data_IF_576763318068
#
_entry.id   IF_576763318068
#
_cell.length_a   1.000
_cell.length_b   1.000
_cell.length_c   1.000
_cell.angle_alpha   90.00
_cell.angle_beta   90.00
_cell.angle_gamma   90.00
#
_symmetry.space_group_name_H-M   'P 1'
#
loop_
_entity.id
_entity.type
_entity.pdbx_description
1 polymer ?
#
# COMPACT_ATOMS: atom_id res chain seq x y z
N UNK A 1 14.21 5.18 7.08
CA UNK A 1 13.31 5.01 5.98
C UNK A 1 12.76 5.05 6.15
N UNK A 2 12.18 5.97 4.86
CA UNK A 2 10.64 5.76 4.63
C UNK A 2 9.93 4.89 3.61
N UNK A 3 9.33 3.64 4.14
CA UNK A 3 9.09 2.58 2.88
C UNK A 3 6.89 2.67 2.97
N UNK A 4 6.77 2.54 1.39
CA UNK A 4 5.23 2.61 1.20
C UNK A 4 4.89 0.82 0.76
N UNK A 5 4.29 0.54 0.89
CA UNK A 5 3.66 -0.78 -0.17
C UNK A 5 2.15 -0.33 -0.81
N UNK A 6 2.64 -0.37 -1.99
CA UNK A 6 0.70 0.29 -2.59
C UNK A 6 0.25 -1.31 -3.02
N UNK A 7 -1.11 -1.61 -2.70
CA UNK A 7 -1.90 -2.96 -2.89
C UNK A 7 -2.79 -2.42 -3.81
N UNK A 8 -2.71 -2.68 -5.34
CA UNK A 8 -3.82 -2.46 -6.16
C UNK A 8 -4.86 -3.38 -5.95
N UNK A 9 -6.11 -3.51 -4.85
CA UNK A 9 -6.51 -4.82 -4.49
C UNK A 9 -7.79 -4.25 -3.79
N UNK A 10 -8.68 -4.13 -4.42
CA UNK A 10 -9.70 -3.41 -3.60
C UNK A 10 -10.51 -4.28 -3.20
N UNK A 11 -10.29 -6.27 -2.89
CA UNK A 11 -10.74 -7.09 -2.05
C UNK A 11 -10.18 -7.27 -0.55
N UNK A 12 -10.38 -7.30 0.38
CA UNK A 12 -9.82 -7.64 1.46
C UNK A 12 -9.16 -8.94 2.03
N UNK A 13 -9.54 -9.55 1.53
CA UNK A 13 -8.99 -11.13 1.09
C UNK A 13 -7.19 -10.85 0.43
N UNK A 14 -7.88 -10.23 -0.78
CA UNK A 14 -6.53 -9.95 -1.66
C UNK A 14 -5.15 -9.28 -0.89
N UNK A 15 -5.90 -8.50 0.34
CA UNK A 15 -5.11 -7.04 0.66
C UNK A 15 -4.18 -8.04 2.00
N UNK A 16 -4.93 -9.16 2.71
CA UNK A 16 -4.80 -9.92 3.35
C UNK A 16 -3.67 -11.03 2.71
N UNK A 17 -3.97 -11.49 1.69
CA UNK A 17 -2.95 -12.48 1.40
C UNK A 17 -1.59 -12.12 1.28
N UNK A 18 -1.09 -10.42 0.75
CA UNK A 18 -0.41 -9.49 0.35
C UNK A 18 0.23 -8.93 1.74
N UNK A 19 -0.28 -9.27 3.00
CA UNK A 19 0.74 -8.85 4.32
C UNK A 19 1.93 -9.69 4.72
N UNK A 20 1.77 -10.81 4.00
CA UNK A 20 2.95 -11.56 4.46
C UNK A 20 4.16 -11.10 3.79
N UNK A 21 4.13 -10.36 2.27
CA UNK A 21 5.39 -9.58 1.87
C UNK A 21 5.45 -8.06 2.91
N UNK A 22 4.41 -7.98 2.98
CA UNK A 22 4.33 -6.57 3.57
C UNK A 22 5.09 -6.70 4.92
N UNK A 23 4.83 -7.32 5.89
CA UNK A 23 5.64 -7.89 7.39
C UNK A 23 7.21 -8.02 7.08
N UNK A 24 7.20 -9.14 5.68
CA UNK A 24 8.67 -8.95 5.37
C UNK A 24 9.49 -8.01 5.00
N UNK A 25 9.15 -7.00 4.19
CA UNK A 25 9.16 -5.66 3.73
C UNK A 25 9.48 -4.67 5.28
N UNK A 26 8.36 -4.63 5.87
CA UNK A 26 8.46 -3.80 7.41
C UNK A 26 9.82 -4.26 8.41
N UNK A 27 9.94 -5.64 8.33
CA UNK A 27 10.95 -6.30 9.23
C UNK A 27 12.46 -5.46 8.35
N UNK A 28 12.95 -5.69 7.44
CA UNK A 28 13.69 -5.00 6.97
C UNK A 28 14.15 -3.64 6.75
N UNK A 29 13.05 -3.43 6.63
CA UNK A 29 13.17 -1.71 6.80
C UNK A 29 12.38 -1.02 7.96
N UNK A 30 11.84 -1.79 8.75
CA UNK A 30 11.03 -0.19 9.43
C UNK A 30 9.52 -0.70 9.30
N UNK A 31 8.81 -0.21 10.03
CA UNK A 31 6.97 0.41 9.98
C UNK A 31 6.86 0.77 8.73
N UNK A 32 6.00 0.20 7.67
CA UNK A 32 5.45 0.91 6.98
C UNK A 32 3.99 1.42 6.59
N UNK A 33 4.34 2.40 5.48
CA UNK A 33 2.65 2.71 5.09
C UNK A 33 1.85 2.09 4.14
N UNK A 34 1.04 1.78 4.12
CA UNK A 34 0.02 1.14 2.98
C UNK A 34 -0.78 2.06 1.90
N UNK A 35 -1.13 1.67 0.88
CA UNK A 35 -1.53 2.57 0.21
C UNK A 35 -2.59 1.35 -0.15
N UNK A 36 -4.10 1.42 -0.12
CA UNK A 36 -4.71 0.19 -0.67
C UNK A 36 -5.99 1.33 -1.36
N UNK A 37 -6.55 0.02 -1.90
CA UNK A 37 -8.06 0.42 -2.59
C UNK A 37 -8.91 -0.32 -1.88
N UNK A 38 -8.76 -1.25 -0.44
CA UNK A 38 -9.63 -1.64 -0.19
C UNK A 38 -9.55 -0.66 1.44
N UNK A 39 -11.12 -0.30 1.78
CA UNK A 39 -11.63 0.77 2.45
C UNK A 39 -11.82 -0.14 3.70
N UNK A 40 -11.92 -1.02 4.14
CA UNK A 40 -11.85 -2.24 5.24
C UNK A 40 -10.27 -2.43 6.15
N UNK A 41 -9.08 -2.29 5.33
CA UNK A 41 -7.77 -2.67 5.33
C UNK A 41 -7.45 -1.86 6.51
N UNK A 42 -7.65 -0.68 6.70
CA UNK A 42 -7.09 0.41 8.01
C UNK A 42 -7.79 -0.20 9.51
N UNK A 43 -9.03 -0.46 9.22
CA UNK A 43 -9.56 -1.37 10.69
C UNK A 43 -9.08 -1.93 11.27
N UNK A 44 -8.38 -3.10 9.92
CA UNK A 44 -7.84 -4.54 10.39
C UNK A 44 -6.83 -4.75 10.83
N UNK A 45 -5.71 -3.60 10.54
CA UNK A 45 -4.20 -3.08 10.66
C UNK A 45 -4.02 -2.61 11.84
N UNK A 46 -5.50 -1.65 12.62
CA UNK A 46 -4.89 -0.73 13.23
C UNK A 46 -3.74 -0.84 14.26
N UNK A 47 -3.77 -2.35 14.85
CA UNK A 47 -2.98 -2.62 16.36
C UNK A 47 -1.83 -3.39 15.63
N UNK A 48 -1.58 -3.03 14.42
CA UNK A 48 -0.36 -3.90 13.93
C UNK A 48 0.89 -2.94 13.92
N UNK A 49 2.03 -3.47 14.58
CA UNK A 49 3.00 -2.79 15.02
C UNK A 49 3.68 -2.73 14.24
N UNK A 50 3.98 -3.50 12.35
CA UNK A 50 4.70 -3.37 11.73
C UNK A 50 3.84 -2.11 10.47
N UNK A 51 2.92 -1.69 10.99
CA UNK A 51 2.41 -0.84 9.67
C UNK A 51 2.01 0.36 10.48
N UNK A 52 2.63 1.12 9.92
CA UNK A 52 2.93 2.73 10.77
C UNK A 52 0.90 3.14 10.51
N UNK A 53 0.68 3.19 9.01
CA UNK A 53 -0.39 3.99 8.67
C UNK A 53 -0.60 3.33 7.30
N UNK A 54 -2.16 3.09 7.06
CA UNK A 54 -2.62 3.04 6.34
C UNK A 54 -3.63 3.72 5.57
N UNK A 55 -3.38 3.88 3.80
CA UNK A 55 -4.05 5.11 3.36
C UNK A 55 -4.92 4.83 2.12
N UNK A 56 -6.51 4.39 3.13
CA UNK A 56 -7.05 3.83 1.27
C UNK A 56 -7.77 5.30 0.41
N UNK A 57 -7.37 4.49 -1.03
CA UNK A 57 -7.81 5.78 -1.92
C UNK A 57 -9.31 4.83 -2.70
N UNK A 58 -9.46 6.04 -3.39
CA UNK A 58 -11.01 4.85 -3.99
C UNK A 58 -10.50 5.23 -5.41
N UNK A 59 -9.75 5.44 -6.35
CA UNK A 59 -9.34 5.48 -7.49
C UNK A 59 -8.46 4.14 -8.10
N UNK A 60 -8.78 4.05 -9.23
CA UNK A 60 -8.39 2.46 -9.71
C UNK A 60 -7.74 2.63 -10.80
N UNK A 61 -6.08 2.53 -10.39
CA UNK A 61 -5.14 2.84 -11.26
C UNK A 61 -4.68 1.79 -12.21
N UNK A 62 -5.63 1.77 -13.76
CA UNK A 62 -5.60 1.33 -14.56
C UNK A 62 -4.60 1.72 -16.00
N UNK A 63 -4.59 2.91 -16.25
CA UNK A 63 -4.11 3.49 -17.24
C UNK A 63 -3.15 4.53 -16.81
N UNK A 64 -1.89 4.54 -18.07
CA UNK A 64 -0.67 5.15 -17.95
C UNK A 64 -1.11 6.58 -17.18
N UNK A 65 -2.27 6.96 -17.40
CA UNK A 65 -2.40 8.82 -16.85
C UNK A 65 -2.64 8.28 -15.20
N UNK A 66 -3.61 7.55 -15.01
CA UNK A 66 -3.67 7.30 -13.56
C UNK A 66 -2.49 7.08 -12.61
N UNK A 67 -1.68 5.76 -13.46
CA UNK A 67 -0.27 5.60 -12.76
C UNK A 67 0.47 6.82 -12.95
N UNK A 68 0.83 7.72 -13.61
CA UNK A 68 1.13 9.12 -13.49
C UNK A 68 0.68 10.01 -12.03
N UNK A 69 -0.89 9.69 -11.88
CA UNK A 69 -1.33 10.51 -11.23
C UNK A 69 -1.09 10.13 -9.86
N UNK A 70 -1.01 8.68 -9.38
CA UNK A 70 -0.85 8.11 -8.32
C UNK A 70 0.71 8.14 -8.05
N UNK A 71 1.78 8.62 -8.98
CA UNK A 71 2.94 8.50 -8.35
C UNK A 71 3.13 10.13 -7.95
N UNK A 72 2.54 10.95 -8.38
CA UNK A 72 2.43 12.86 -8.08
C UNK A 72 1.62 12.41 -6.66
N UNK A 73 0.62 11.86 -6.34
CA UNK A 73 -0.40 11.41 -5.07
C UNK A 73 0.91 10.88 -3.95
N UNK A 74 1.59 9.76 -4.50
CA UNK A 74 2.64 8.74 -3.71
C UNK A 74 3.88 10.18 -3.12
N UNK A 75 4.29 10.74 -4.11
CA UNK A 75 5.44 11.99 -4.37
C UNK A 75 5.52 12.78 -3.28
N UNK A 76 4.07 13.36 -2.88
CA UNK A 76 3.38 14.44 -1.71
C UNK A 76 4.23 13.90 -0.01
N UNK A 77 4.02 12.18 -0.03
CA UNK A 77 4.32 11.54 1.19
C UNK A 77 6.33 11.81 1.66
N UNK A 78 6.74 11.93 0.48
CA UNK A 78 8.14 12.01 0.48
C UNK A 78 9.12 10.51 1.00
N UNK A 79 7.92 9.13 0.31
CA UNK A 79 8.78 8.29 0.18
C UNK A 79 10.31 7.60 -0.03
N UNK A 80 11.03 7.39 0.86
CA UNK A 80 12.45 6.49 0.45
C UNK A 80 12.36 5.80 -1.07
N UNK A 81 11.71 4.74 -0.77
CA UNK A 81 11.03 3.52 -1.33
C UNK A 81 9.77 2.97 -1.68
N UNK A 82 9.28 2.87 -2.61
CA UNK A 82 7.92 2.26 -2.83
C UNK A 82 8.02 0.65 -3.54
N UNK A 83 6.62 -0.35 -2.68
CA UNK A 83 6.89 -1.19 -3.46
C UNK A 83 5.47 -1.61 -3.81
N UNK A 84 5.17 -1.93 -5.51
CA UNK A 84 3.73 -1.52 -5.97
C UNK A 84 3.84 -3.46 -6.22
N UNK A 85 2.28 -3.70 -6.03
CA UNK A 85 1.69 -4.69 -6.18
C UNK A 85 0.52 -4.80 -7.55
N UNK A 86 0.32 -5.61 -8.28
CA UNK A 86 -1.20 -5.14 -8.87
C UNK A 86 -1.46 -6.51 -9.24
N UNK A 87 -3.04 -6.87 -9.16
CA UNK A 87 -3.45 -7.94 -9.73
C UNK A 87 -2.66 -8.34 -11.20
N UNK A 88 -2.71 -9.97 -11.36
CA UNK A 88 -2.35 -10.48 -12.29
C UNK A 88 -3.68 -10.28 -13.45
N UNK A 89 -3.15 -9.92 -14.43
CA UNK A 89 -3.77 -10.51 -15.76
C UNK A 89 -4.25 -11.57 -16.49
#
# INVERSE_FOLDING_TARGET
MKTCVYLSYKGLGANLLHLAYCHEIAKKFGPITIITLCNNLEATLKNDPLIKKVVFINKYHKRFIDFLNLKKFINTFNFDQIFIYYPSL
#
